data_IF_513663215185
#
_entry.id   IF_513663215185
#
_cell.length_a   1.000
_cell.length_b   1.000
_cell.length_c   1.000
_cell.angle_alpha   90.00
_cell.angle_beta   90.00
_cell.angle_gamma   90.00
#
_symmetry.space_group_name_H-M   'P 1'
#
loop_
_entity.id
_entity.type
_entity.pdbx_description
1 polymer ?
#
# COMPACT_ATOMS: atom_id res chain seq x y z
N UNK A 1 12.28 16.87 19.64
CA UNK A 1 12.86 15.87 18.05
C UNK A 1 13.21 14.86 18.75
N UNK A 2 13.30 13.89 18.17
CA UNK A 2 13.69 12.37 18.56
C UNK A 2 15.07 12.42 17.33
N UNK A 3 16.37 12.89 17.79
CA UNK A 3 17.38 12.37 16.81
C UNK A 3 17.57 10.43 17.01
N UNK A 4 17.35 9.73 16.24
CA UNK A 4 18.09 8.39 15.88
C UNK A 4 19.34 8.47 15.31
N UNK A 5 20.48 7.85 15.93
CA UNK A 5 21.37 7.76 14.50
C UNK A 5 21.40 6.91 13.36
N UNK A 6 21.78 7.15 12.00
CA UNK A 6 21.12 6.14 11.09
C UNK A 6 22.12 4.66 11.50
N UNK A 7 23.01 4.67 12.13
CA UNK A 7 23.95 4.10 13.01
C UNK A 7 22.88 2.89 13.82
N UNK A 8 22.76 3.67 14.46
CA UNK A 8 21.37 2.88 15.72
C UNK A 8 20.41 2.40 14.61
N UNK A 9 19.73 3.18 14.14
CA UNK A 9 18.47 2.53 13.01
C UNK A 9 18.89 1.10 12.41
N UNK A 10 20.25 1.42 11.88
CA UNK A 10 20.82 -0.03 10.95
C UNK A 10 21.06 -1.21 12.08
N UNK A 11 21.71 -0.87 12.94
CA UNK A 11 21.71 -1.84 14.27
C UNK A 11 20.55 -2.24 15.18
N UNK A 12 19.73 -1.41 14.87
CA UNK A 12 18.38 -2.05 15.48
C UNK A 12 17.89 -3.40 14.53
N UNK A 13 17.98 -2.64 13.19
CA UNK A 13 17.62 -4.00 12.36
C UNK A 13 18.10 -4.93 12.26
N UNK A 14 19.33 -5.00 12.54
CA UNK A 14 20.41 -6.32 12.29
C UNK A 14 19.70 -7.11 14.04
N UNK A 15 19.60 -6.20 15.19
CA UNK A 15 19.45 -7.14 16.57
C UNK A 15 18.16 -7.52 16.09
N UNK A 16 17.05 -7.32 15.55
CA UNK A 16 15.67 -7.71 14.62
C UNK A 16 15.65 -9.08 14.06
N UNK A 17 16.91 -9.63 13.19
CA UNK A 17 17.31 -10.67 12.56
C UNK A 17 17.66 -11.49 13.58
N UNK A 18 18.61 -10.75 14.28
CA UNK A 18 19.54 -11.79 15.16
C UNK A 18 18.47 -12.37 16.19
N UNK A 19 17.28 -11.42 16.23
CA UNK A 19 16.52 -12.19 17.85
C UNK A 19 15.54 -13.44 17.17
N UNK A 20 14.80 -12.97 15.96
CA UNK A 20 14.00 -13.68 15.15
C UNK A 20 14.71 -14.80 15.04
N UNK A 21 15.88 -15.21 14.51
CA UNK A 21 16.98 -16.45 14.53
C UNK A 21 16.61 -17.23 15.55
N UNK A 22 16.75 -16.56 16.71
CA UNK A 22 17.15 -17.17 17.87
C UNK A 22 15.96 -17.69 18.49
N UNK A 23 14.53 -17.06 18.16
CA UNK A 23 13.17 -17.74 18.82
C UNK A 23 12.66 -18.81 17.74
N UNK A 24 13.13 -18.65 16.56
CA UNK A 24 12.57 -19.44 15.60
C UNK A 24 14.04 -20.97 15.76
N UNK A 25 15.05 -20.59 16.37
CA UNK A 25 16.06 -21.64 16.75
C UNK A 25 15.78 -22.65 18.02
N UNK A 26 15.06 -21.77 19.10
CA UNK A 26 14.54 -22.11 20.18
C UNK A 26 13.74 -23.51 20.23
N UNK A 27 13.99 -24.50 20.24
CA UNK A 27 13.39 -25.70 20.42
C UNK A 27 12.00 -25.91 21.84
N UNK A 28 12.21 -24.86 22.81
CA UNK A 28 11.00 -24.42 23.48
C UNK A 28 9.89 -23.90 22.70
N UNK A 29 9.66 -23.11 21.22
CA UNK A 29 8.84 -22.75 20.70
C UNK A 29 7.98 -23.80 20.28
N UNK A 30 7.27 -23.52 20.61
CA UNK A 30 6.11 -25.34 19.64
C UNK A 30 5.58 -24.63 17.81
N UNK A 31 6.97 -25.05 17.64
CA UNK A 31 7.07 -25.32 16.19
C UNK A 31 7.26 -26.33 15.78
N UNK A 32 6.50 -27.40 14.60
CA UNK A 32 6.90 -28.72 14.10
C UNK A 32 8.19 -28.36 13.33
N UNK A 33 8.71 -29.55 12.91
CA UNK A 33 10.14 -29.55 11.53
C UNK A 33 9.76 -28.73 10.75
N UNK A 34 8.98 -29.08 10.13
CA UNK A 34 8.03 -28.09 8.61
C UNK A 34 7.39 -26.68 8.79
N UNK A 35 7.54 -26.28 10.20
CA UNK A 35 6.45 -25.13 10.72
C UNK A 35 8.16 -24.53 11.40
N UNK A 36 9.38 -24.84 11.15
CA UNK A 36 10.71 -24.29 11.48
C UNK A 36 11.10 -24.24 10.37
N UNK A 37 11.51 -25.39 9.50
CA UNK A 37 11.80 -25.18 8.19
C UNK A 37 11.45 -23.96 7.25
N UNK A 38 9.95 -23.64 7.01
CA UNK A 38 9.12 -23.06 6.91
C UNK A 38 9.99 -21.15 7.80
N UNK A 39 9.58 -21.22 8.84
CA UNK A 39 9.67 -19.79 9.15
C UNK A 39 11.15 -19.15 8.74
N UNK A 40 12.18 -20.20 9.07
CA UNK A 40 13.65 -20.23 8.54
C UNK A 40 13.80 -19.43 7.40
N UNK A 41 12.98 -20.30 6.27
CA UNK A 41 13.41 -19.68 4.87
C UNK A 41 12.45 -18.36 4.85
N UNK A 42 11.40 -18.15 5.32
CA UNK A 42 10.66 -16.95 5.41
C UNK A 42 11.61 -16.12 6.03
N UNK A 43 12.66 -16.15 7.08
CA UNK A 43 13.73 -14.90 7.91
C UNK A 43 14.64 -15.07 7.21
N UNK A 44 15.32 -15.72 6.48
CA UNK A 44 16.19 -15.52 5.54
C UNK A 44 15.63 -14.70 4.14
N UNK A 45 14.32 -15.14 3.50
CA UNK A 45 13.92 -14.30 2.94
C UNK A 45 13.86 -12.61 2.65
N UNK A 46 12.86 -12.47 4.15
CA UNK A 46 12.74 -11.09 4.82
C UNK A 46 14.24 -10.32 5.04
N UNK A 47 15.67 -11.44 5.26
CA UNK A 47 17.01 -10.65 5.37
C UNK A 47 17.55 -10.65 4.33
N UNK A 48 17.14 -10.85 3.28
CA UNK A 48 17.90 -10.83 1.52
C UNK A 48 16.79 -10.00 1.43
N UNK A 49 15.54 -9.07 0.87
CA UNK A 49 14.96 -8.45 0.67
C UNK A 49 15.22 -6.86 1.33
N UNK A 50 15.72 -7.51 2.93
CA UNK A 50 16.53 -5.89 3.99
C UNK A 50 17.48 -5.99 2.91
N UNK A 51 18.53 -6.73 2.70
CA UNK A 51 19.47 -6.33 2.23
C UNK A 51 19.65 -5.56 0.69
N UNK A 52 18.82 -5.83 0.18
CA UNK A 52 18.09 -5.75 -1.63
C UNK A 52 17.61 -3.96 -0.94
N UNK A 53 16.77 -3.72 -0.17
CA UNK A 53 16.49 -2.69 0.08
C UNK A 53 16.71 -1.67 0.11
N UNK A 54 18.13 -1.49 -0.34
CA UNK A 54 18.97 0.32 0.02
C UNK A 54 18.64 0.87 1.29
N UNK A 55 17.74 0.11 2.20
CA UNK A 55 17.31 0.69 3.98
C UNK A 55 19.51 0.70 4.35
N UNK A 56 20.05 0.38 4.07
CA UNK A 56 21.37 0.31 4.39
C UNK A 56 22.54 1.57 3.76
N UNK A 57 21.69 2.06 2.81
CA UNK A 57 22.68 3.01 1.87
C UNK A 57 21.97 4.53 2.37
N UNK A 58 21.18 4.46 3.71
CA UNK A 58 21.08 5.57 4.71
C UNK A 58 22.01 5.70 5.20
N UNK A 59 22.81 7.38 4.79
CA UNK A 59 22.96 7.76 6.28
C UNK A 59 22.85 9.33 6.74
N UNK A 60 21.24 9.55 6.90
CA UNK A 60 20.65 10.14 7.57
C UNK A 60 19.43 9.71 7.71
N UNK A 61 18.63 9.83 8.91
CA UNK A 61 17.26 9.74 9.43
C UNK A 61 16.64 10.87 10.29
N UNK A 62 16.08 11.34 10.44
CA UNK A 62 15.55 12.39 11.12
C UNK A 62 14.04 12.02 11.43
N UNK A 63 13.73 12.52 12.50
CA UNK A 63 11.85 12.53 13.22
C UNK A 63 11.54 14.01 14.05
N UNK A 64 11.23 14.51 13.43
CA UNK A 64 10.30 15.98 14.07
C UNK A 64 8.50 15.76 14.62
N UNK A 65 8.50 16.40 16.05
CA UNK A 65 7.38 16.36 16.22
C UNK A 65 7.00 17.60 17.19
N UNK A 66 6.08 18.84 16.47
CA UNK A 66 5.90 19.59 16.51
C UNK A 66 4.16 20.02 17.03
N UNK A 67 4.30 20.49 18.41
CA UNK A 67 2.42 20.42 18.72
C UNK A 67 2.07 21.94 17.84
N UNK A 68 0.74 21.60 17.41
CA UNK A 68 -0.30 23.11 16.64
C UNK A 68 -1.06 23.24 17.74
N UNK A 69 -1.82 24.21 17.43
CA UNK A 69 -3.23 24.74 17.95
C UNK A 69 -4.19 23.45 17.88
N UNK A 70 -4.88 23.62 18.86
CA UNK A 70 -5.80 22.86 18.47
C UNK A 70 -5.62 20.95 18.76
N UNK A 71 -4.72 20.94 19.48
CA UNK A 71 -4.07 19.65 20.07
C UNK A 71 -3.50 18.81 18.72
N UNK A 72 -3.39 19.14 17.54
CA UNK A 72 -3.14 18.56 16.65
C UNK A 72 -1.14 18.77 16.83
N UNK A 73 -1.28 17.38 16.15
CA UNK A 73 0.41 17.50 16.09
C UNK A 73 0.85 17.39 14.60
N UNK A 74 1.86 17.82 14.46
CA UNK A 74 3.02 18.09 12.51
C UNK A 74 3.31 16.89 13.18
N UNK A 75 3.82 15.76 12.59
CA UNK A 75 4.88 15.20 12.63
C UNK A 75 5.56 14.89 10.98
N UNK A 76 7.08 14.84 10.89
CA UNK A 76 8.24 14.38 9.80
C UNK A 76 9.11 13.71 10.04
N UNK A 77 9.12 12.57 8.89
CA UNK A 77 9.79 11.72 8.96
C UNK A 77 10.53 11.90 7.52
N UNK A 78 12.26 12.01 8.04
CA UNK A 78 13.25 12.25 7.02
C UNK A 78 13.77 11.23 6.97
N UNK A 79 14.51 10.60 5.43
CA UNK A 79 15.33 9.29 5.42
C UNK A 79 16.31 9.93 4.21
N UNK A 80 17.40 10.43 4.55
CA UNK A 80 18.16 10.49 3.34
C UNK A 80 19.69 9.89 3.49
N UNK A 81 19.51 9.22 1.64
CA UNK A 81 20.78 8.72 1.00
C UNK A 81 21.95 9.48 0.21
N UNK A 82 22.79 9.00 0.06
CA UNK A 82 24.14 9.39 -1.03
C UNK A 82 23.15 9.11 -2.72
N UNK A 83 23.05 10.59 -2.97
CA UNK A 83 22.60 10.17 -4.79
C UNK A 83 23.31 9.40 -5.07
N UNK A 84 24.56 9.28 -5.43
CA UNK A 84 25.50 8.33 -5.83
C UNK A 84 25.69 7.00 -5.38
N UNK A 85 24.70 6.79 -4.28
CA UNK A 85 24.10 4.88 -3.98
C UNK A 85 23.21 4.87 -4.03
N UNK A 86 21.93 5.20 -4.91
CA UNK A 86 20.83 5.07 -4.80
C UNK A 86 20.46 3.26 -5.76
N UNK A 87 20.96 2.60 -5.43
CA UNK A 87 21.15 1.54 -6.33
C UNK A 87 19.90 0.67 -5.82
N UNK A 88 19.92 1.18 -4.13
CA UNK A 88 18.49 -0.06 -3.71
C UNK A 88 17.33 0.10 -3.50
N UNK A 89 16.41 -0.71 -3.11
CA UNK A 89 14.75 -1.19 -4.19
C UNK A 89 14.35 0.29 -3.74
N UNK A 90 14.43 0.72 -2.81
CA UNK A 90 13.03 1.55 -2.67
C UNK A 90 13.37 3.01 -2.78
N UNK A 91 14.19 3.37 -2.92
CA UNK A 91 15.08 4.51 -4.29
C UNK A 91 14.73 4.49 -5.46
N UNK A 92 14.63 3.06 -5.97
CA UNK A 92 13.94 2.74 -7.09
C UNK A 92 12.64 2.39 -7.61
N UNK A 93 12.57 2.36 -6.32
CA UNK A 93 10.49 2.02 -6.63
C UNK A 93 9.56 3.40 -6.07
N UNK A 94 9.95 4.30 -5.15
CA UNK A 94 9.76 5.15 -4.52
C UNK A 94 9.94 6.72 -4.80
N UNK A 95 9.53 7.69 -5.65
CA UNK A 95 9.99 8.82 -5.88
C UNK A 95 11.19 9.11 -6.29
N UNK A 96 11.18 8.25 -7.23
CA UNK A 96 12.82 8.29 -8.01
C UNK A 96 12.90 10.01 -8.72
N UNK A 97 12.01 10.89 -9.33
CA UNK A 97 12.25 12.30 -9.00
C UNK A 97 11.09 13.30 -8.44
N UNK A 98 12.00 14.08 -7.72
CA UNK A 98 11.05 15.13 -7.29
C UNK A 98 9.62 15.81 -7.97
N UNK A 99 8.46 15.69 -7.45
CA UNK A 99 7.46 16.65 -8.17
C UNK A 99 6.74 17.46 -6.81
N UNK A 100 5.45 18.29 -7.43
CA UNK A 100 4.72 18.64 -6.82
C UNK A 100 3.31 17.59 -5.86
N UNK A 101 3.03 17.52 -4.65
CA UNK A 101 1.68 16.31 -4.84
C UNK A 101 0.51 17.03 -5.42
N UNK A 102 0.70 16.39 -6.84
CA UNK A 102 -0.72 16.67 -7.45
C UNK A 102 -1.89 16.08 -7.20
N UNK A 103 -2.27 14.83 -6.79
CA UNK A 103 -3.08 14.48 -5.92
C UNK A 103 -3.76 15.26 -4.60
N UNK A 104 -2.90 15.84 -3.88
CA UNK A 104 -3.29 16.54 -2.87
C UNK A 104 -3.92 17.99 -3.05
N UNK A 105 -3.82 18.47 -4.44
CA UNK A 105 -4.50 19.77 -4.69
C UNK A 105 -5.46 19.37 -5.31
N UNK A 106 -6.44 18.01 -5.65
CA UNK A 106 -7.36 17.76 -6.08
C UNK A 106 -8.09 17.35 -4.97
N UNK A 107 -7.88 17.46 -3.58
CA UNK A 107 -8.47 16.75 -2.46
C UNK A 107 -9.88 18.06 -2.14
N UNK A 108 -11.00 17.47 -1.76
CA UNK A 108 -12.24 18.33 -1.52
C UNK A 108 -11.39 19.04 0.18
N UNK A 109 -12.43 20.33 -0.12
CA UNK A 109 -12.12 21.38 0.94
C UNK A 109 -12.83 20.24 2.41
N UNK A 110 -13.29 19.73 2.57
CA UNK A 110 -14.00 18.33 3.63
C UNK A 110 -13.07 17.53 4.08
N UNK A 111 -11.93 17.39 3.28
CA UNK A 111 -10.91 16.12 3.44
C UNK A 111 -10.15 16.35 4.54
N UNK A 112 -10.58 15.38 5.71
CA UNK A 112 -10.63 14.44 6.86
C UNK A 112 -8.61 13.77 6.97
N UNK A 113 -8.78 13.20 6.07
CA UNK A 113 -7.19 12.56 5.46
C UNK A 113 -7.19 12.15 3.75
N UNK A 114 -6.03 12.28 3.73
CA UNK A 114 -4.93 12.51 2.76
C UNK A 114 -4.47 11.67 2.50
N UNK A 115 -3.62 10.69 1.44
CA UNK A 115 -2.27 10.40 1.51
C UNK A 115 -2.19 10.12 -0.71
N UNK A 116 -0.95 10.68 -0.56
CA UNK A 116 -0.42 10.41 -1.82
C UNK A 116 0.73 9.92 -2.15
N UNK A 117 1.63 8.62 -2.83
CA UNK A 117 2.98 8.46 -2.79
C UNK A 117 3.04 8.21 -4.45
N UNK A 118 4.86 7.73 -4.87
CA UNK A 118 4.53 7.48 -6.10
C UNK A 118 4.94 6.19 -5.84
N UNK A 119 4.97 4.92 -6.74
CA UNK A 119 5.33 3.80 -6.47
C UNK A 119 5.44 2.92 -8.24
N UNK A 120 6.35 2.69 -8.46
CA UNK A 120 6.68 2.21 -9.87
C UNK A 120 6.31 0.83 -9.56
N UNK A 121 4.57 0.04 -9.73
CA UNK A 121 4.08 -0.93 -9.65
C UNK A 121 4.82 -2.05 -10.52
N UNK A 122 5.10 -1.52 -11.92
CA UNK A 122 6.10 -2.48 -12.96
C UNK A 122 7.43 -3.01 -12.37
N UNK A 123 8.35 -2.11 -11.82
CA UNK A 123 9.34 -2.40 -11.84
C UNK A 123 9.38 -3.25 -9.90
N UNK A 124 8.54 -2.59 -9.19
CA UNK A 124 8.32 -3.64 -8.29
C UNK A 124 7.66 -5.27 -8.17
N UNK A 125 6.98 -5.52 -9.40
CA UNK A 125 6.44 -6.47 -9.58
C UNK A 125 7.82 -7.62 -10.09
N UNK A 126 8.34 -6.79 -11.45
CA UNK A 126 9.76 -7.31 -11.79
C UNK A 126 10.83 -7.97 -10.65
N UNK A 127 10.68 -6.95 -9.69
CA UNK A 127 11.84 -7.82 -8.46
C UNK A 127 11.37 -8.04 -8.04
N UNK A 128 10.18 -8.69 -7.35
CA UNK A 128 9.12 -9.52 -6.99
C UNK A 128 9.26 -10.77 -7.79
N UNK A 129 9.22 -11.23 -8.94
CA UNK A 129 9.31 -12.08 -9.50
C UNK A 129 10.68 -12.23 -9.71
N UNK A 130 11.90 -11.77 -9.61
CA UNK A 130 13.27 -11.99 -9.92
C UNK A 130 13.72 -12.75 -8.57
N UNK A 131 13.24 -11.89 -7.15
CA UNK A 131 13.37 -12.11 -5.81
C UNK A 131 12.83 -13.61 -5.33
N UNK A 132 11.58 -13.85 -5.66
CA UNK A 132 10.91 -15.17 -5.39
C UNK A 132 11.74 -16.30 -6.46
N UNK A 133 12.45 -15.91 -7.50
CA UNK A 133 13.14 -17.46 -8.28
C UNK A 133 14.48 -17.43 -7.87
N UNK A 134 14.99 -16.00 -6.42
CA UNK A 134 16.15 -16.60 -6.65
C UNK A 134 16.32 -16.94 -5.23
N UNK A 135 15.50 -16.93 -4.35
CA UNK A 135 15.00 -17.18 -2.82
C UNK A 135 14.42 -17.93 -2.46
N UNK A 136 13.71 -18.61 -3.36
CA UNK A 136 11.96 -19.69 -2.57
C UNK A 136 12.76 -21.00 -3.25
N UNK A 137 11.88 -22.08 -3.04
CA UNK A 137 11.68 -23.53 -4.19
C UNK A 137 11.26 -23.22 -5.09
N UNK A 138 11.76 -24.18 -6.36
CA UNK A 138 11.17 -23.94 -7.86
C UNK A 138 9.98 -24.36 -7.84
N UNK A 139 9.33 -24.95 -6.79
CA UNK A 139 7.54 -24.98 -7.13
C UNK A 139 7.18 -23.57 -6.40
N UNK A 140 7.70 -22.92 -5.19
CA UNK A 140 6.81 -21.79 -5.13
C UNK A 140 7.46 -20.70 -6.41
N UNK A 141 7.89 -20.60 -6.77
CA UNK A 141 8.71 -20.12 -8.04
C UNK A 141 7.64 -19.89 -9.22
N UNK A 142 7.42 -21.48 -9.56
CA UNK A 142 6.48 -22.44 -10.44
C UNK A 142 5.46 -21.49 -9.80
N UNK A 143 4.67 -21.81 -8.94
CA UNK A 143 2.93 -21.14 -8.93
C UNK A 143 2.75 -19.93 -8.83
N UNK A 144 4.10 -19.11 -8.35
CA UNK A 144 4.18 -17.60 -8.72
C UNK A 144 4.18 -17.13 -9.94
N UNK A 145 4.89 -17.73 -11.38
CA UNK A 145 4.92 -18.17 -12.51
C UNK A 145 3.27 -18.57 -13.49
N UNK A 146 2.76 -19.43 -13.04
CA UNK A 146 1.05 -19.81 -12.82
C UNK A 146 0.20 -18.85 -12.88
N UNK A 147 0.07 -18.05 -11.55
CA UNK A 147 -0.64 -17.34 -10.99
C UNK A 147 -0.26 -16.06 -12.14
N UNK A 148 0.79 -15.33 -12.42
CA UNK A 148 0.82 -14.07 -13.39
C UNK A 148 0.84 -14.82 -14.65
N UNK A 149 0.79 -15.82 -15.30
CA UNK A 149 -0.15 -16.12 -16.36
C UNK A 149 -1.19 -16.16 -16.72
N UNK A 150 -1.94 -16.82 -15.52
CA UNK A 150 -3.40 -16.91 -15.19
C UNK A 150 -3.88 -15.53 -15.36
N UNK A 151 -3.53 -14.45 -14.66
CA UNK A 151 -3.18 -12.82 -14.26
C UNK A 151 -3.88 -12.54 -15.51
N UNK A 152 -2.41 -12.74 -16.41
CA UNK A 152 -2.48 -11.86 -17.62
C UNK A 152 -3.14 -12.56 -18.44
N UNK A 153 -4.15 -13.59 -18.70
CA UNK A 153 -4.97 -14.54 -19.47
C UNK A 153 -6.00 -13.71 -19.14
N UNK A 154 -6.73 -13.50 -18.06
CA UNK A 154 -7.68 -13.44 -17.39
C UNK A 154 -8.06 -11.72 -17.59
N UNK A 155 -7.20 -11.36 -16.53
CA UNK A 155 -7.38 -9.44 -16.85
C UNK A 155 -6.40 -8.95 -17.50
N UNK A 156 -5.57 -9.13 -18.49
CA UNK A 156 -4.80 -8.69 -19.25
C UNK A 156 -3.59 -7.47 -17.79
N UNK A 157 -3.12 -8.32 -16.89
CA UNK A 157 -2.47 -8.00 -15.82
C UNK A 157 -1.04 -6.97 -16.51
N UNK A 158 -0.27 -7.67 -17.00
CA UNK A 158 1.07 -7.16 -17.63
C UNK A 158 0.44 -5.76 -18.13
N UNK A 159 -0.46 -5.17 -18.93
CA UNK A 159 -1.30 -4.18 -19.64
C UNK A 159 -1.54 -3.47 -18.73
N UNK A 160 -2.49 -3.92 -17.90
CA UNK A 160 -2.73 -2.73 -16.59
C UNK A 160 -2.06 -2.83 -15.78
N UNK A 161 -0.60 -2.73 -15.46
CA UNK A 161 0.58 -2.41 -14.69
C UNK A 161 0.90 -1.45 -15.14
N UNK A 162 1.51 -1.94 -16.78
CA UNK A 162 1.87 -1.30 -17.58
C UNK A 162 1.34 0.18 -17.97
N UNK A 163 0.27 0.03 -17.92
CA UNK A 163 -0.95 1.70 -18.03
C UNK A 163 -1.30 2.48 -16.82
N UNK A 164 -0.46 1.78 -15.72
CA UNK A 164 -0.16 2.90 -14.50
C UNK A 164 1.09 4.03 -14.74
N UNK A 165 0.64 5.49 -14.54
CA UNK A 165 1.73 6.31 -14.20
C UNK A 165 2.39 6.16 -13.16
N UNK A 166 2.75 5.75 -12.15
CA UNK A 166 3.37 5.43 -10.78
C UNK A 166 3.17 6.22 -9.92
N UNK A 167 1.76 7.28 -9.74
CA UNK A 167 1.61 7.81 -8.55
C UNK A 167 0.15 7.68 -8.11
N UNK A 168 0.07 7.46 -7.03
CA UNK A 168 -1.14 7.05 -6.25
C UNK A 168 -1.69 7.58 -5.13
N UNK A 169 -2.75 7.31 -4.45
CA UNK A 169 -3.45 8.34 -3.35
C UNK A 169 -4.66 7.65 -2.83
N UNK A 170 -5.07 8.25 -1.44
CA UNK A 170 -6.30 7.60 -1.23
C UNK A 170 -6.78 9.40 -0.93
N UNK A 171 -8.02 9.46 -0.68
CA UNK A 171 -8.75 10.53 -0.31
C UNK A 171 -10.27 10.40 0.59
N UNK A 172 -10.17 10.91 2.00
CA UNK A 172 -11.56 10.19 2.82
C UNK A 172 -12.03 11.61 3.19
N UNK A 173 -13.18 11.75 3.25
CA UNK A 173 -13.94 12.93 2.87
C UNK A 173 -15.06 12.74 4.17
N UNK A 174 -15.95 13.53 5.26
CA UNK A 174 -16.89 13.49 6.08
C UNK A 174 -18.06 14.35 5.71
N UNK A 175 -19.07 13.70 5.32
CA UNK A 175 -20.42 14.82 5.25
C UNK A 175 -20.92 15.41 6.42
N UNK A 176 -20.93 16.49 7.15
CA UNK A 176 -21.18 16.74 8.52
C UNK A 176 -22.90 16.88 8.90
N UNK A 177 -23.76 17.11 7.66
CA UNK A 177 -24.68 17.02 6.95
C UNK A 177 -25.65 15.82 7.20
N UNK A 178 -24.77 14.81 7.16
CA UNK A 178 -25.14 13.35 7.24
C UNK A 178 -24.92 12.57 8.18
N UNK A 179 -25.29 12.15 9.29
CA UNK A 179 -25.04 11.28 10.55
C UNK A 179 -24.99 9.90 10.57
N UNK A 180 -24.41 9.31 10.45
CA UNK A 180 -24.40 7.75 10.76
C UNK A 180 -24.45 7.52 12.21
N UNK A 181 -25.62 6.92 12.69
CA UNK A 181 -25.58 6.66 13.72
C UNK A 181 -26.14 5.24 13.60
N UNK A 182 -24.50 4.48 14.61
CA UNK A 182 -24.40 2.79 14.96
C UNK A 182 -24.42 2.50 16.45
N UNK A 183 -24.96 1.32 16.76
CA UNK A 183 -24.49 1.27 18.31
C UNK A 183 -23.32 -0.23 18.11
N UNK A 184 -22.16 -0.03 18.37
CA UNK A 184 -21.42 -1.14 18.42
C UNK A 184 -22.22 -1.84 19.66
N UNK A 185 -21.53 -3.34 19.65
CA UNK A 185 -22.01 -3.98 20.74
C UNK A 185 -21.97 -3.54 22.37
N UNK A 186 -20.52 -2.57 22.17
CA UNK A 186 -20.65 -1.96 23.58
C UNK A 186 -21.71 -1.35 24.22
N UNK A 187 -22.92 -0.89 23.53
CA UNK A 187 -24.02 0.08 23.79
C UNK A 187 -23.88 1.10 23.89
N UNK A 188 -22.66 2.13 23.40
CA UNK A 188 -22.37 3.40 22.99
C UNK A 188 -23.00 4.18 21.68
N UNK A 189 -24.05 4.61 21.81
CA UNK A 189 -24.33 5.14 20.35
C UNK A 189 -23.33 6.13 19.78
N UNK A 190 -22.72 5.30 18.35
CA UNK A 190 -21.48 6.75 17.95
C UNK A 190 -22.67 6.94 16.79
N UNK A 191 -22.33 8.34 16.82
CA UNK A 191 -22.43 9.29 15.23
C UNK A 191 -20.98 10.14 14.81
N UNK A 192 -21.03 9.35 13.67
CA UNK A 192 -20.12 9.73 12.37
C UNK A 192 -20.42 10.16 11.49
N UNK A 193 -20.26 11.36 11.05
CA UNK A 193 -20.61 12.38 9.60
C UNK A 193 -20.48 11.07 9.05
N UNK A 194 -21.41 10.84 7.66
CA UNK A 194 -20.94 9.65 6.41
C UNK A 194 -19.16 9.93 5.72
N UNK A 195 -18.83 8.85 6.14
CA UNK A 195 -17.71 9.05 5.53
C UNK A 195 -17.84 8.59 3.76
N UNK A 196 -16.77 9.31 2.89
CA UNK A 196 -17.07 8.85 1.61
C UNK A 196 -15.07 8.65 1.17
N UNK A 197 -14.53 7.96 0.71
CA UNK A 197 -13.20 7.18 -0.23
C UNK A 197 -13.44 7.21 -1.08
N UNK A 198 -12.32 8.38 -1.77
CA UNK A 198 -11.64 7.85 -3.02
C UNK A 198 -10.53 7.10 -3.15
N UNK A 199 -10.10 6.23 -3.87
CA UNK A 199 -8.29 5.69 -4.28
C UNK A 199 -8.63 6.49 -5.88
N UNK A 200 -7.43 6.85 -5.62
CA UNK A 200 -6.63 7.77 -6.67
C UNK A 200 -5.42 6.91 -6.99
N UNK A 201 -5.26 6.54 -8.91
CA UNK A 201 -4.29 6.21 -9.33
C UNK A 201 -3.97 6.75 -10.52
N UNK A 202 -2.98 7.62 -11.07
CA UNK A 202 -2.67 8.11 -12.19
C UNK A 202 -2.32 6.90 -13.21
N UNK A 203 -2.69 7.21 -14.20
CA UNK A 203 -2.72 6.43 -16.05
C UNK A 203 -2.57 7.25 -16.62
N UNK A 204 -1.81 6.57 -18.28
CA UNK A 204 -1.28 6.46 -19.13
C UNK A 204 -2.62 6.23 -19.91
N UNK A 205 -3.51 5.86 -19.84
CA UNK A 205 -4.85 5.72 -20.46
C UNK A 205 -5.97 5.15 -20.16
N UNK A 206 -6.75 5.01 -20.85
CA UNK A 206 -7.99 3.98 -20.44
C UNK A 206 -8.16 2.19 -20.17
N UNK A 207 -6.88 1.90 -19.86
CA UNK A 207 -6.62 0.59 -20.04
C UNK A 207 -7.91 0.05 -18.52
N UNK A 208 -7.23 0.44 -17.44
CA UNK A 208 -7.36 0.26 -16.13
C UNK A 208 -9.26 0.74 -15.92
N UNK A 209 -9.84 1.70 -16.48
CA UNK A 209 -10.65 2.03 -16.72
C UNK A 209 -11.76 0.89 -17.30
N UNK A 210 -11.41 0.80 -18.59
CA UNK A 210 -12.24 -0.28 -19.37
C UNK A 210 -12.20 -1.36 -19.13
N UNK A 211 -11.01 -2.02 -17.94
CA UNK A 211 -11.17 -3.33 -17.92
C UNK A 211 -12.06 -3.36 -16.38
N UNK A 212 -11.88 -2.24 -15.23
CA UNK A 212 -12.81 -2.06 -14.28
C UNK A 212 -14.40 -2.16 -14.65
N UNK A 213 -14.89 -1.36 -15.78
CA UNK A 213 -16.23 -1.17 -15.99
C UNK A 213 -17.07 -2.62 -16.77
N UNK A 214 -15.62 -3.35 -17.48
CA UNK A 214 -16.21 -4.82 -18.03
C UNK A 214 -16.00 -5.54 -17.06
N UNK A 215 -15.59 -5.75 -15.92
CA UNK A 215 -15.71 -6.41 -14.79
C UNK A 215 -16.59 -6.21 -14.18
N UNK A 216 -17.34 -5.12 -13.76
CA UNK A 216 -18.67 -4.59 -13.14
C UNK A 216 -19.72 -5.22 -13.66
N UNK A 217 -19.81 -4.83 -15.32
CA UNK A 217 -20.72 -5.57 -15.84
C UNK A 217 -20.86 -6.87 -15.90
N UNK A 218 -19.57 -7.77 -15.70
CA UNK A 218 -19.78 -9.16 -15.58
C UNK A 218 -20.21 -9.17 -14.75
N UNK A 219 -20.07 -8.73 -13.17
CA UNK A 219 -21.00 -8.92 -12.14
C UNK A 219 -22.25 -8.14 -11.96
N UNK A 220 -22.79 -8.04 -13.14
CA UNK A 220 -23.96 -7.37 -13.26
C UNK A 220 -25.02 -6.38 -12.58
N UNK A 221 -23.67 -5.42 -12.26
CA UNK A 221 -23.70 -4.01 -11.62
C UNK A 221 -24.08 -3.29 -12.68
N UNK A 222 -25.06 -2.19 -12.00
CA UNK A 222 -24.98 -1.47 -13.67
C UNK A 222 -24.37 0.14 -12.85
N UNK A 223 -23.81 0.56 -14.72
CA UNK A 223 -22.71 1.38 -14.29
C UNK A 223 -23.72 2.92 -14.94
N UNK A 224 -24.22 4.18 -14.37
CA UNK A 224 -24.21 5.19 -15.36
C UNK A 224 -23.03 6.23 -14.97
N UNK A 225 -23.20 6.51 -16.64
CA UNK A 225 -22.13 7.42 -16.97
C UNK A 225 -22.78 8.95 -16.61
N UNK A 226 -21.83 10.08 -15.98
CA UNK A 226 -22.06 11.13 -15.90
C UNK A 226 -21.25 12.03 -16.01
N UNK A 227 -21.45 13.20 -16.82
CA UNK A 227 -20.34 14.58 -17.73
C UNK A 227 -20.59 15.21 -15.97
N UNK A 228 -19.52 15.41 -15.48
CA UNK A 228 -19.18 16.16 -14.35
C UNK A 228 -18.51 17.69 -14.98
N UNK A 229 -18.71 18.58 -15.39
CA UNK A 229 -17.99 20.06 -15.56
C UNK A 229 -16.37 19.02 -16.61
N UNK A 230 -16.94 18.39 -17.59
CA UNK A 230 -15.85 17.77 -18.61
C UNK A 230 -15.27 16.52 -18.33
N UNK A 231 -15.54 16.06 -17.18
CA UNK A 231 -15.47 14.29 -16.02
C UNK A 231 -16.14 13.75 -16.46
N UNK A 232 -15.48 12.38 -17.53
CA UNK A 232 -16.65 11.24 -17.42
C UNK A 232 -16.98 10.33 -15.91
N UNK A 233 -17.26 11.13 -15.52
CA UNK A 233 -17.96 9.70 -13.96
C UNK A 233 -18.54 8.66 -14.38
N UNK A 234 -18.21 7.63 -13.92
CA UNK A 234 -18.82 6.13 -13.63
C UNK A 234 -19.07 5.53 -12.46
N UNK A 235 -20.40 5.80 -12.26
CA UNK A 235 -21.43 5.54 -11.34
C UNK A 235 -21.99 4.47 -10.76
N UNK A 236 -21.29 3.60 -9.99
CA UNK A 236 -22.46 2.58 -9.32
C UNK A 236 -22.96 2.82 -8.13
N UNK A 237 -24.53 2.00 -8.38
CA UNK A 237 -25.22 2.16 -7.15
C UNK A 237 -25.21 1.00 -6.34
N UNK A 238 -23.85 0.79 -5.21
CA UNK A 238 -23.77 -0.43 -4.37
C UNK A 238 -24.94 -0.58 -3.81
N UNK A 239 -25.52 -2.19 -4.30
CA UNK A 239 -27.04 -2.16 -3.18
C UNK A 239 -26.38 -2.86 -2.14
N UNK A 240 -27.11 -2.28 -1.57
CA UNK A 240 -27.10 -2.28 0.20
C UNK A 240 -27.25 -3.73 0.66
N UNK A 241 -26.04 -4.54 1.49
CA UNK A 241 -25.78 -5.83 1.84
C UNK A 241 -27.52 -6.42 2.33
N UNK A 242 -28.08 -7.33 1.81
CA UNK A 242 -29.10 -7.86 1.93
C UNK A 242 -29.76 -7.67 3.57
N UNK A 243 -28.60 -8.29 4.49
CA UNK A 243 -28.28 -7.99 5.99
C UNK A 243 -28.40 -6.75 6.73
N UNK A 244 -28.12 -5.65 6.36
CA UNK A 244 -27.83 -4.61 6.85
C UNK A 244 -30.10 -3.95 6.86
N UNK A 245 -29.87 -4.39 8.20
CA UNK A 245 -31.58 -3.47 8.31
C UNK A 245 -31.82 -2.46 8.01
N UNK A 246 -33.16 -2.22 6.82
CA UNK A 246 -33.22 -1.24 5.60
C UNK A 246 -34.02 0.00 7.22
N UNK A 247 -34.25 -0.46 8.43
CA UNK A 247 -34.79 0.34 9.28
C UNK A 247 -33.94 1.23 10.08
N UNK A 248 -33.19 2.23 9.63
CA UNK A 248 -33.18 3.41 10.83
C UNK A 248 -34.63 4.81 10.26
#
# INVERSE_FOLDING_TARGET
YLHLSTEQFLQWADKGFDTAEKIIGDKSVDLDEEERATAKLILTGVKKAFLDSGVRELDGVGASSIKLEGGISRQSFMAHHDPAKGEGLIWQLFGTKPHEPEILKMTPADTVAAMSFDFDLAKGIDWLKDFVTMNTTPEVAGQMASFLTMANQQVQLEQLIASTGGQWGMVITLDEKKVIEFEPESGLMLKIPEPAMALVAKVKGTAIKAKLLEQLAGMGIEVEEKDADGVKLSTIIVPFPPDVPREI
#
